data_IF_203093627012
#
_entry.id   IF_203093627012
#
_cell.length_a   1.000
_cell.length_b   1.000
_cell.length_c   1.000
_cell.angle_alpha   90.00
_cell.angle_beta   90.00
_cell.angle_gamma   90.00
#
_symmetry.space_group_name_H-M   'P 1'
#
loop_
_entity.id
_entity.type
_entity.pdbx_description
1 polymer ?
#
# COMPACT_ATOMS: atom_id res chain seq x y z
N UNK A 1 48.15 -6.30 -61.75
CA UNK A 1 48.85 -5.56 -60.40
C UNK A 1 47.31 -4.53 -59.97
N UNK A 2 46.68 -4.90 -59.15
CA UNK A 2 45.30 -3.88 -58.78
C UNK A 2 46.19 -3.44 -57.51
N UNK A 3 46.25 -1.85 -58.24
CA UNK A 3 46.31 -1.12 -56.47
C UNK A 3 45.36 -1.13 -55.92
N UNK A 4 45.09 -1.54 -54.40
CA UNK A 4 43.79 -1.14 -53.71
C UNK A 4 44.15 0.03 -52.84
N UNK A 5 43.75 1.70 -53.29
CA UNK A 5 43.84 2.53 -52.52
C UNK A 5 42.69 2.74 -51.87
N UNK A 6 43.65 2.57 -50.40
CA UNK A 6 42.66 2.39 -49.02
C UNK A 6 42.51 4.23 -48.67
N UNK A 7 41.39 4.85 -48.83
CA UNK A 7 40.97 6.23 -48.60
C UNK A 7 41.08 6.07 -47.21
N UNK A 8 41.33 6.44 -46.30
CA UNK A 8 41.62 6.56 -44.86
C UNK A 8 40.28 7.49 -44.03
N UNK A 9 39.55 7.69 -45.10
CA UNK A 9 38.40 8.68 -44.67
C UNK A 9 37.16 7.89 -44.77
N UNK A 10 36.84 7.08 -45.59
CA UNK A 10 36.14 5.54 -45.14
C UNK A 10 36.05 5.46 -43.74
N UNK A 11 37.16 4.80 -43.51
CA UNK A 11 37.26 3.92 -41.75
C UNK A 11 37.06 4.72 -40.59
N UNK A 12 37.42 6.16 -40.90
CA UNK A 12 36.76 6.83 -39.57
C UNK A 12 35.43 6.80 -39.13
N UNK A 13 34.29 7.21 -40.71
CA UNK A 13 33.00 7.09 -41.14
C UNK A 13 32.19 5.84 -40.59
N UNK A 14 32.77 4.73 -41.04
CA UNK A 14 32.49 3.54 -40.54
C UNK A 14 32.59 3.09 -38.88
N UNK A 15 33.74 3.51 -38.77
CA UNK A 15 33.73 3.84 -37.39
C UNK A 15 32.80 4.34 -36.10
N UNK A 16 32.78 5.52 -36.44
CA UNK A 16 31.58 6.75 -36.09
C UNK A 16 30.28 6.08 -35.82
N UNK A 17 29.95 5.94 -37.14
CA UNK A 17 28.92 4.98 -37.25
C UNK A 17 28.56 3.68 -36.71
N UNK A 18 29.50 2.73 -36.25
CA UNK A 18 29.47 1.89 -35.15
C UNK A 18 29.39 2.14 -33.99
N UNK A 19 30.26 3.27 -33.53
CA UNK A 19 30.49 3.61 -32.74
C UNK A 19 28.82 4.41 -31.84
N UNK A 20 28.16 5.07 -32.64
CA UNK A 20 27.16 5.59 -32.27
C UNK A 20 25.71 4.63 -32.30
N UNK A 21 25.80 3.74 -33.43
CA UNK A 21 24.77 2.38 -33.31
C UNK A 21 25.56 1.56 -31.54
N UNK A 22 26.78 1.68 -31.44
CA UNK A 22 26.97 0.60 -30.10
C UNK A 22 26.38 1.23 -29.04
N UNK A 23 26.05 2.32 -29.02
CA UNK A 23 25.59 3.31 -27.67
C UNK A 23 23.84 3.54 -27.81
N UNK A 24 23.16 3.40 -28.85
CA UNK A 24 21.72 2.93 -28.67
C UNK A 24 21.44 1.71 -28.17
N UNK A 25 21.94 0.74 -27.51
CA UNK A 25 22.02 -0.45 -26.38
C UNK A 25 21.97 -0.34 -25.35
N UNK A 26 21.52 0.71 -24.46
CA UNK A 26 20.55 1.14 -23.26
C UNK A 26 19.31 0.92 -23.43
N UNK A 27 19.26 -0.72 -23.31
CA UNK A 27 17.71 -1.36 -22.94
C UNK A 27 17.17 -0.22 -21.15
N UNK A 28 16.45 0.93 -22.09
CA UNK A 28 15.77 1.65 -20.95
C UNK A 28 14.65 0.08 -20.23
N UNK A 29 14.77 -0.38 -19.19
CA UNK A 29 14.28 -1.06 -19.00
C UNK A 29 12.48 -0.58 -18.17
N UNK A 30 11.49 -0.91 -18.90
CA UNK A 30 10.46 -0.44 -19.11
C UNK A 30 9.81 -0.87 -17.58
N UNK A 31 8.96 0.54 -17.70
CA UNK A 31 8.67 0.31 -15.79
C UNK A 31 7.35 -0.65 -15.78
N UNK A 32 7.38 -1.43 -14.75
CA UNK A 32 6.31 -2.26 -14.19
C UNK A 32 6.02 -2.23 -13.02
N UNK A 33 4.80 -1.54 -12.62
CA UNK A 33 4.61 -1.57 -11.26
C UNK A 33 3.98 -3.15 -10.92
N UNK A 34 4.75 -3.86 -9.61
CA UNK A 34 4.14 -5.43 -9.39
C UNK A 34 3.41 -5.23 -7.95
N UNK A 35 2.21 -5.10 -7.81
CA UNK A 35 1.21 -5.66 -7.08
C UNK A 35 1.21 -7.52 -6.43
N UNK A 36 1.66 -8.02 -6.12
CA UNK A 36 1.70 -9.45 -6.14
C UNK A 36 0.28 -9.91 -5.12
N UNK A 37 -0.04 -9.43 -4.67
CA UNK A 37 -1.28 -9.87 -4.27
C UNK A 37 -2.87 -9.11 -4.94
N UNK A 38 -3.76 -10.01 -4.91
CA UNK A 38 -4.82 -9.48 -5.36
C UNK A 38 -6.10 -9.12 -4.22
N UNK A 39 -6.03 -9.92 -3.32
CA UNK A 39 -6.73 -9.61 -1.95
C UNK A 39 -5.55 -9.76 -1.05
N UNK A 40 -6.27 -8.81 -0.01
CA UNK A 40 -5.57 -9.85 1.25
C UNK A 40 -6.96 -9.56 2.38
N UNK A 41 -7.22 -10.19 3.36
CA UNK A 41 -7.86 -10.52 4.85
C UNK A 41 -7.09 -9.83 6.18
N UNK A 42 -7.94 -8.77 6.50
CA UNK A 42 -7.28 -8.17 7.58
C UNK A 42 -8.35 -8.26 8.69
N UNK A 43 -7.88 -8.83 10.11
CA UNK A 43 -8.80 -8.47 11.20
C UNK A 43 -8.85 -6.98 11.72
N UNK A 44 -10.23 -6.25 12.69
CA UNK A 44 -10.02 -5.27 12.33
C UNK A 44 -8.96 -4.77 13.71
N UNK A 45 -8.93 -3.80 13.73
CA UNK A 45 -7.41 -3.63 14.80
C UNK A 45 -5.72 -3.96 14.69
N UNK A 46 -6.08 -4.93 14.04
CA UNK A 46 -4.67 -5.58 13.13
C UNK A 46 -4.39 -4.55 11.92
N UNK A 47 -2.89 -4.83 11.84
CA UNK A 47 -1.98 -3.97 10.32
C UNK A 47 -2.33 -4.80 9.18
N UNK A 48 -2.15 -4.27 8.17
CA UNK A 48 -1.97 -4.89 6.72
C UNK A 48 -0.81 -4.20 5.98
N UNK A 49 -0.19 -4.93 5.57
CA UNK A 49 1.12 -4.45 4.95
C UNK A 49 0.51 -4.82 3.15
N UNK A 50 0.29 -3.67 1.93
CA UNK A 50 0.47 -3.49 0.93
C UNK A 50 1.63 -3.90 -0.10
N UNK A 51 1.90 -4.47 -1.01
CA UNK A 51 3.64 -4.77 -1.46
C UNK A 51 3.20 -4.12 -2.83
N UNK A 52 4.37 -3.59 -2.81
CA UNK A 52 4.59 -2.80 -4.31
C UNK A 52 6.13 -2.47 -4.56
N UNK A 53 6.16 -3.06 -5.67
CA UNK A 53 7.96 -2.96 -6.47
C UNK A 53 7.39 -2.25 -7.70
N UNK A 54 8.94 -1.54 -8.44
CA UNK A 54 8.66 -0.66 -9.54
C UNK A 54 10.23 -1.82 -10.31
N UNK A 55 9.85 -1.34 -11.53
CA UNK A 55 10.96 -2.01 -11.97
C UNK A 55 11.85 -0.93 -12.41
N UNK A 56 11.57 -0.04 -12.62
CA UNK A 56 12.57 1.27 -13.24
C UNK A 56 11.87 2.67 -12.00
N UNK A 57 12.80 3.34 -11.82
CA UNK A 57 12.36 5.04 -11.53
C UNK A 57 11.78 5.89 -12.16
N UNK A 58 12.04 5.60 -13.20
CA UNK A 58 11.61 6.81 -14.64
C UNK A 58 10.17 6.05 -15.44
N UNK A 59 9.26 7.36 -15.81
CA UNK A 59 9.81 8.67 -15.98
C UNK A 59 9.82 9.02 -14.42
N UNK A 60 10.48 10.80 -14.02
CA UNK A 60 10.97 11.41 -13.04
C UNK A 60 9.44 11.65 -12.89
N UNK A 61 9.26 11.19 -11.23
CA UNK A 61 7.72 11.66 -10.80
C UNK A 61 7.60 10.77 -9.51
N UNK A 62 6.79 11.45 -8.78
CA UNK A 62 6.15 10.29 -7.74
C UNK A 62 5.60 9.07 -7.40
N UNK A 63 5.23 8.19 -6.69
CA UNK A 63 4.68 7.36 -6.71
C UNK A 63 3.49 7.65 -5.58
N UNK A 64 2.22 7.48 -5.51
CA UNK A 64 1.24 7.68 -4.63
C UNK A 64 0.34 6.02 -4.48
N UNK A 65 -0.10 5.75 -3.02
CA UNK A 65 -1.33 4.93 -3.38
C UNK A 65 -2.46 5.76 -2.77
N UNK A 66 -3.46 5.13 -4.13
CA UNK A 66 -4.49 5.64 -4.49
C UNK A 66 -5.88 4.68 -3.83
N UNK A 67 -6.39 4.63 -2.74
CA UNK A 67 -7.49 3.84 -2.82
C UNK A 67 -8.81 4.23 -2.98
N UNK A 68 -9.18 3.29 -4.50
CA UNK A 68 -11.11 3.15 -4.72
C UNK A 68 -12.02 2.43 -4.17
N UNK A 69 -13.26 3.04 -3.70
CA UNK A 69 -14.40 2.47 -3.27
C UNK A 69 -15.62 2.95 -4.24
N UNK A 70 -15.63 1.86 -5.14
CA UNK A 70 -16.90 2.32 -6.06
C UNK A 70 -16.21 3.46 -7.18
N UNK A 71 -16.71 4.75 -7.12
CA UNK A 71 -16.56 5.75 -8.15
C UNK A 71 -15.57 6.89 -7.61
N UNK A 72 -15.06 6.69 -5.83
CA UNK A 72 -14.63 7.23 -5.00
C UNK A 72 -13.02 6.86 -5.12
N UNK A 73 -12.47 7.95 -5.23
CA UNK A 73 -10.70 7.98 -5.33
C UNK A 73 -10.28 8.94 -4.03
N UNK A 74 -9.51 8.18 -3.39
CA UNK A 74 -8.56 8.87 -2.23
C UNK A 74 -7.06 8.58 -2.19
N UNK A 75 -6.23 9.51 -2.18
CA UNK A 75 -4.60 9.52 -1.91
C UNK A 75 -4.94 9.02 -0.81
N UNK A 76 -3.92 7.93 -0.41
CA UNK A 76 -3.81 7.02 1.45
C UNK A 76 -2.40 7.58 1.49
N UNK A 77 -1.40 7.28 0.54
CA UNK A 77 0.18 7.73 0.78
C UNK A 77 0.72 8.22 -0.07
N UNK A 78 1.98 9.33 0.27
CA UNK A 78 2.60 10.08 -0.96
C UNK A 78 3.79 10.07 -0.38
N UNK A 79 4.89 9.49 -1.56
CA UNK A 79 6.16 9.43 -1.29
C UNK A 79 6.48 10.39 -1.34
N UNK A 80 6.49 11.64 -1.42
CA UNK A 80 7.00 13.15 -1.60
C UNK A 80 6.87 13.87 -0.05
N UNK A 81 6.86 13.14 0.96
CA UNK A 81 7.26 13.80 2.76
C UNK A 81 5.65 14.47 3.26
N UNK A 82 4.38 13.71 2.78
CA UNK A 82 3.34 14.28 3.29
C UNK A 82 3.17 12.94 4.13
N UNK A 83 2.68 13.83 5.60
CA UNK A 83 2.36 13.12 6.93
C UNK A 83 0.84 12.39 6.35
N UNK A 84 1.11 11.07 6.50
CA UNK A 84 -0.25 10.23 6.31
C UNK A 84 -0.78 9.44 8.06
N UNK A 85 -1.65 10.03 8.70
CA UNK A 85 -2.02 9.06 9.67
C UNK A 85 -2.35 7.58 9.20
N UNK A 86 -1.43 7.09 10.34
CA UNK A 86 -1.67 5.32 10.00
C UNK A 86 -1.25 4.41 8.95
N UNK A 87 -0.51 5.54 7.93
CA UNK A 87 0.45 5.18 6.72
C UNK A 87 1.49 5.08 6.71
N UNK A 88 2.49 3.80 6.67
CA UNK A 88 4.02 4.13 6.75
C UNK A 88 5.07 3.46 5.15
N UNK A 89 5.82 3.77 5.09
CA UNK A 89 6.69 3.47 4.06
C UNK A 89 7.06 2.35 5.02
N UNK A 90 6.77 0.65 4.01
CA UNK A 90 7.91 -0.20 4.46
C UNK A 90 9.39 0.10 4.36
N UNK A 91 9.69 0.34 3.36
CA UNK A 91 11.58 0.31 3.07
C UNK A 91 12.22 1.93 3.27
N UNK A 92 12.98 1.82 3.23
CA UNK A 92 14.08 3.34 3.58
C UNK A 92 13.87 4.32 1.94
N UNK A 93 13.00 4.81 1.96
CA UNK A 93 12.68 5.84 1.44
C UNK A 93 14.15 6.91 0.79
N UNK A 94 14.96 7.16 1.72
CA UNK A 94 16.19 8.00 1.57
C UNK A 94 17.19 7.02 1.05
N UNK A 95 16.63 5.85 0.50
CA UNK A 95 18.03 5.21 -0.68
C UNK A 95 17.74 5.70 -1.79
N UNK A 96 18.49 6.19 -2.84
CA UNK A 96 18.69 6.49 -3.93
C UNK A 96 17.64 5.31 -5.33
N UNK A 97 18.20 4.16 -4.99
CA UNK A 97 17.69 3.22 -6.05
C UNK A 97 16.50 2.13 -5.13
N UNK A 98 15.96 2.65 -4.18
CA UNK A 98 14.52 2.19 -3.51
C UNK A 98 13.95 1.59 -4.94
N UNK A 99 13.50 0.78 -5.03
CA UNK A 99 12.16 -0.28 -6.12
C UNK A 99 11.00 -0.71 -5.27
N UNK A 100 11.09 -0.48 -4.01
CA UNK A 100 10.30 -0.91 -2.97
C UNK A 100 9.23 -0.11 -2.43
N UNK A 101 7.96 0.02 -3.09
CA UNK A 101 7.32 1.10 -2.55
C UNK A 101 6.11 0.57 -1.45
N UNK A 102 6.29 -0.61 -1.50
CA UNK A 102 5.40 -0.75 -0.34
C UNK A 102 4.92 -0.11 1.42
N UNK A 103 3.78 -0.01 0.95
CA UNK A 103 3.04 0.68 3.10
C UNK A 103 2.36 -0.52 4.01
N UNK A 104 2.49 0.13 5.07
CA UNK A 104 2.17 -0.38 5.61
C UNK A 104 0.75 0.34 6.62
N UNK A 105 -0.48 -0.03 6.67
CA UNK A 105 -1.45 0.24 7.22
C UNK A 105 -1.35 -0.14 8.68
N UNK A 106 -1.59 1.06 9.88
CA UNK A 106 -1.89 0.61 11.11
C UNK A 106 -3.37 0.68 11.54
N UNK A 107 -3.61 0.22 12.21
CA UNK A 107 -4.98 0.10 13.44
C UNK A 107 -6.10 0.02 12.03
N UNK A 108 -6.11 -1.15 11.45
CA UNK A 108 -7.00 -1.31 9.98
C UNK A 108 -8.82 -1.50 10.90
N UNK A 109 -9.55 -0.41 10.23
CA UNK A 109 -10.48 0.17 10.35
C UNK A 109 -11.47 -0.57 9.13
N UNK A 110 -13.14 -0.71 9.41
CA UNK A 110 -13.97 -1.46 8.20
C UNK A 110 -14.11 -0.47 7.56
N UNK A 111 -13.86 1.30 7.65
CA UNK A 111 -13.85 1.76 6.86
C UNK A 111 -12.66 1.91 5.71
N UNK A 112 -11.35 1.06 5.77
CA UNK A 112 -10.20 1.20 5.09
C UNK A 112 -10.58 -0.51 4.29
N UNK A 113 -12.00 -0.46 3.88
CA UNK A 113 -12.13 -1.88 2.80
C UNK A 113 -12.53 -0.66 1.45
N UNK A 114 -11.49 -1.89 0.32
CA UNK A 114 -11.56 -0.76 -1.25
C UNK A 114 -10.55 -1.80 -1.69
N UNK A 115 -9.88 -1.07 -3.30
CA UNK A 115 -9.35 -1.33 -3.49
C UNK A 115 -8.14 -0.24 -3.53
N UNK A 116 -6.59 -0.67 -3.70
CA UNK A 116 -5.53 0.01 -3.11
C UNK A 116 -4.68 -0.22 -3.92
N UNK A 117 -4.12 0.76 -5.25
CA UNK A 117 -3.38 0.77 -6.14
C UNK A 117 -2.13 1.34 -6.03
N UNK A 118 -1.38 1.02 -6.16
CA UNK A 118 -0.06 1.54 -6.40
C UNK A 118 0.29 2.17 -7.55
N UNK A 119 0.64 3.62 -8.03
CA UNK A 119 0.46 4.37 -9.27
C UNK A 119 1.37 5.41 -9.11
N UNK A 120 2.16 5.07 -10.70
CA UNK A 120 3.60 6.08 -10.98
C UNK A 120 2.83 7.06 -11.34
N UNK A 121 3.02 8.45 -10.95
CA UNK A 121 3.42 9.88 -11.55
C UNK A 121 3.87 10.06 -12.53
N UNK A 122 4.13 10.69 -13.34
CA UNK A 122 4.90 11.80 -14.21
C UNK A 122 4.87 13.07 -14.01
N UNK A 123 5.69 13.73 -13.63
CA UNK A 123 6.33 15.61 -13.09
C UNK A 123 6.41 15.94 -14.32
N UNK A 124 5.39 16.74 -14.89
CA UNK A 124 5.77 17.73 -15.77
C UNK A 124 6.25 19.20 -15.18
N UNK A 125 5.87 20.18 -16.13
CA UNK A 125 6.56 21.32 -15.74
C UNK A 125 6.00 21.82 -14.84
N UNK A 126 4.20 21.73 -14.71
CA UNK A 126 3.12 22.62 -14.04
C UNK A 126 2.53 21.00 -13.03
N UNK A 127 2.56 19.99 -13.96
CA UNK A 127 1.40 18.85 -12.62
C UNK A 127 1.74 18.02 -12.93
N UNK A 128 1.19 16.92 -12.13
CA UNK A 128 1.55 15.41 -11.89
C UNK A 128 0.74 14.92 -12.68
N UNK A 129 0.70 14.00 -13.60
CA UNK A 129 0.02 13.45 -14.27
C UNK A 129 -0.27 11.79 -14.13
N UNK A 130 -0.80 10.50 -13.80
CA UNK A 130 -1.03 9.47 -13.86
C UNK A 130 -0.44 9.22 -14.99
N UNK A 131 0.43 7.87 -14.64
CA UNK A 131 1.22 7.17 -16.11
C UNK A 131 1.10 6.53 -15.73
N UNK A 132 1.33 5.08 -14.41
CA UNK A 132 1.17 3.86 -14.87
C UNK A 132 0.34 3.37 -13.36
N UNK A 133 -0.92 2.46 -13.12
CA UNK A 133 -1.00 1.70 -12.27
C UNK A 133 -0.53 0.27 -12.36
N UNK A 134 -0.52 -0.12 -10.99
CA UNK A 134 -0.16 -1.25 -10.76
C UNK A 134 -1.96 -2.20 -10.53
N UNK A 135 -1.60 -3.89 -10.50
CA UNK A 135 -2.43 -4.54 -10.71
C UNK A 135 -4.05 -4.26 -9.50
N UNK A 136 -3.21 -3.93 -8.79
CA UNK A 136 -4.16 -3.12 -7.41
C UNK A 136 -4.75 -4.22 -6.61
N UNK A 137 -4.69 -3.91 -4.91
CA UNK A 137 -4.91 -5.23 -4.06
C UNK A 137 -6.16 -5.01 -3.45
N UNK A 138 -7.26 -5.63 -3.31
CA UNK A 138 -8.24 -5.48 -2.50
C UNK A 138 -8.13 -5.45 -1.22
N UNK A 139 -8.58 -4.85 -0.35
CA UNK A 139 -8.75 -5.18 1.33
C UNK A 139 -10.00 -5.34 1.55
N UNK A 140 -10.01 -6.42 2.46
CA UNK A 140 -11.02 -6.84 3.17
C UNK A 140 -10.76 -7.16 4.58
N UNK A 141 -11.87 -6.59 4.82
CA UNK A 141 -11.76 -6.46 6.64
C UNK A 141 -12.48 -7.18 7.48
N UNK A 142 -12.39 -8.54 7.82
CA UNK A 142 -13.13 -9.19 9.09
C UNK A 142 -13.01 -8.77 10.55
N UNK A 143 -14.50 -8.82 10.63
CA UNK A 143 -15.00 -8.36 11.88
C UNK A 143 -14.13 -8.72 12.81
N UNK A 144 -13.42 -8.54 13.89
CA UNK A 144 -12.95 -9.27 14.97
C UNK A 144 -14.01 -9.73 16.34
N UNK A 145 -14.03 -11.26 16.03
CA UNK A 145 -15.32 -12.53 16.93
C UNK A 145 -14.58 -12.13 18.31
N UNK A 146 -15.33 -10.77 18.91
CA UNK A 146 -15.80 -10.61 20.62
C UNK A 146 -16.17 -11.76 20.80
N UNK A 147 -14.93 -12.09 21.90
CA UNK A 147 -15.14 -14.10 22.37
C UNK A 147 -16.24 -13.77 23.24
N UNK A 148 -17.55 -14.69 23.32
CA UNK A 148 -18.54 -14.20 24.03
C UNK A 148 -17.93 -15.05 25.76
N UNK A 149 -16.61 -15.05 25.72
CA UNK A 149 -15.95 -15.32 27.05
C UNK A 149 -16.20 -13.87 27.93
N UNK A 150 -15.83 -12.55 27.31
CA UNK A 150 -15.60 -11.38 28.34
C UNK A 150 -17.41 -11.19 28.62
N UNK A 151 -18.21 -11.48 27.77
CA UNK A 151 -19.98 -11.61 27.72
C UNK A 151 -20.20 -12.80 29.24
N UNK A 152 -19.52 -14.10 29.14
CA UNK A 152 -19.70 -14.59 30.19
C UNK A 152 -18.98 -14.28 31.47
N UNK A 153 -17.62 -13.75 31.27
CA UNK A 153 -17.60 -13.50 32.32
C UNK A 153 -17.63 -12.09 33.04
N UNK A 154 -18.49 -11.36 32.68
CA UNK A 154 -19.57 -10.73 32.92
C UNK A 154 -20.26 -10.85 33.74
N UNK A 155 -21.32 -11.65 33.09
CA UNK A 155 -22.28 -12.52 33.56
C UNK A 155 -22.41 -13.18 34.89
N UNK A 156 -21.71 -13.79 35.29
CA UNK A 156 -20.63 -14.43 36.15
C UNK A 156 -20.30 -13.72 37.13
N UNK A 157 -19.82 -12.62 36.89
CA UNK A 157 -19.12 -11.81 38.18
C UNK A 157 -20.36 -10.85 38.73
N UNK A 158 -21.38 -10.23 37.87
CA UNK A 158 -22.35 -9.27 38.17
C UNK A 158 -23.75 -9.89 38.37
N UNK A 159 -24.20 -11.48 38.11
CA UNK A 159 -24.86 -11.96 38.33
C UNK A 159 -25.47 -12.34 39.63
N UNK A 160 -24.61 -13.29 40.20
CA UNK A 160 -24.43 -13.68 41.72
C UNK A 160 -25.03 -12.58 42.37
N UNK A 161 -24.23 -11.00 42.41
CA UNK A 161 -24.22 -10.14 43.05
C UNK A 161 -25.56 -8.97 43.11
N UNK A 162 -26.31 -9.22 41.64
CA UNK A 162 -27.62 -8.74 41.28
C UNK A 162 -28.57 -9.12 41.76
N UNK A 163 -28.97 -10.66 42.11
CA UNK A 163 -29.38 -11.71 42.98
C UNK A 163 -29.73 -11.71 44.39
N UNK A 164 -28.25 -11.29 44.92
CA UNK A 164 -28.45 -10.97 46.22
C UNK A 164 -29.01 -10.07 46.73
N UNK A 165 -29.10 -8.50 46.11
CA UNK A 165 -29.50 -7.22 46.01
C UNK A 165 -30.80 -7.26 46.11
N UNK A 166 -31.94 -7.92 44.64
CA UNK A 166 -33.01 -8.28 44.38
C UNK A 166 -33.93 -9.06 45.86
N UNK A 167 -32.92 -10.43 46.06
CA UNK A 167 -33.52 -11.18 47.27
C UNK A 167 -33.39 -10.12 48.53
N UNK A 168 -32.50 -9.33 49.08
CA UNK A 168 -32.52 -8.31 50.01
C UNK A 168 -33.51 -7.28 50.07
N UNK A 169 -33.65 -6.58 49.08
CA UNK A 169 -34.60 -5.72 48.76
C UNK A 169 -35.94 -6.47 49.15
N UNK A 170 -36.68 -7.72 48.08
CA UNK A 170 -38.30 -7.99 49.08
C UNK A 170 -37.90 -8.80 50.33
N UNK A 171 -36.43 -9.16 50.99
CA UNK A 171 -36.63 -9.48 52.08
C UNK A 171 -36.67 -7.71 53.29
N UNK A 172 -36.64 -7.45 52.92
CA UNK A 172 -36.97 -5.91 53.37
C UNK A 172 -38.39 -5.59 53.38
N UNK A 173 -38.77 -5.35 52.30
CA UNK A 173 -40.04 -5.27 51.46
C UNK A 173 -41.49 -6.07 52.44
N UNK A 174 -41.03 -7.51 52.47
CA UNK A 174 -41.87 -8.48 53.30
C UNK A 174 -42.15 -8.17 54.63
N UNK A 175 -40.60 -7.61 55.13
CA UNK A 175 -40.60 -7.15 57.11
C UNK A 175 -41.13 -5.87 57.00
N UNK A 176 -41.68 -5.08 56.25
CA UNK A 176 -42.08 -3.42 56.39
C UNK A 176 -43.96 -4.13 56.14
N UNK A 177 -44.46 -5.02 55.45
CA UNK A 177 -46.31 -5.68 55.57
C UNK A 177 -46.54 -6.50 56.41
N UNK A 178 -45.52 -7.00 57.06
CA UNK A 178 -45.91 -7.64 58.21
C UNK A 178 -45.54 -7.03 59.83
#
# INVERSE_FOLDING_TARGET
>A
MLRLDFRPHSLHRTLLVTLLLGLTGAATKELKIIQPEKSISVTAGESAILNCTVTSLLPVGPIKWIRRIGQCRQVIYSFTGEHFPRVTNVSDNTKRNNLDFSIHISNVTLADYGTYYCVKFWRTYSEEEEFQYGGGTHLYICKQKTTDAAKIIVAVLLGPKLILVIVFVMYRHKKQMA
#
